data_IF_696060435490
#
_entry.id   IF_696060435490
#
_cell.length_a   1.000
_cell.length_b   1.000
_cell.length_c   1.000
_cell.angle_alpha   90.00
_cell.angle_beta   90.00
_cell.angle_gamma   90.00
#
_symmetry.space_group_name_H-M   'P 1'
#
loop_
_entity.id
_entity.type
_entity.pdbx_description
1 polymer ?
#
# COMPACT_ATOMS: atom_id res chain seq x y z
N UNK A 1 17.63 -36.73 26.81
CA UNK A 1 16.14 -36.29 25.93
C UNK A 1 15.76 -35.23 26.11
N UNK A 2 16.01 -34.24 25.61
CA UNK A 2 15.86 -32.66 25.26
C UNK A 2 14.41 -32.59 24.17
N UNK A 3 12.98 -32.55 24.31
CA UNK A 3 11.79 -32.38 23.83
C UNK A 3 12.18 -31.23 23.06
N UNK A 4 11.95 -31.19 21.81
CA UNK A 4 12.15 -29.93 21.16
C UNK A 4 11.28 -28.80 21.22
N UNK A 5 11.00 -28.01 21.65
CA UNK A 5 9.62 -26.77 21.52
C UNK A 5 10.15 -26.20 20.55
N UNK A 6 9.31 -25.87 19.43
CA UNK A 6 8.58 -25.35 17.92
C UNK A 6 8.27 -23.79 18.43
N UNK A 7 8.79 -23.19 17.54
CA UNK A 7 9.19 -21.85 17.50
C UNK A 7 8.16 -21.19 17.69
N UNK A 8 6.34 -21.43 17.60
CA UNK A 8 5.10 -21.23 18.09
C UNK A 8 5.37 -21.23 19.88
N UNK A 9 5.80 -21.41 20.59
CA UNK A 9 5.67 -21.20 21.71
C UNK A 9 6.01 -20.12 22.95
N UNK A 10 6.86 -19.30 22.07
CA UNK A 10 7.36 -18.08 22.79
C UNK A 10 6.43 -17.25 22.83
N UNK A 11 5.96 -17.22 21.94
CA UNK A 11 4.93 -15.48 22.24
C UNK A 11 2.92 -15.49 22.87
N UNK A 12 2.68 -16.99 22.84
CA UNK A 12 1.80 -16.91 23.51
C UNK A 12 2.26 -17.11 25.26
N UNK A 13 3.20 -17.52 25.66
CA UNK A 13 3.86 -17.64 26.86
C UNK A 13 4.33 -16.22 26.98
N UNK A 14 4.81 -15.12 26.50
CA UNK A 14 5.07 -13.80 26.44
C UNK A 14 3.92 -13.13 26.67
N UNK A 15 2.83 -13.33 26.04
CA UNK A 15 1.39 -12.84 26.26
C UNK A 15 0.81 -13.39 27.49
N UNK A 16 0.53 -14.47 27.70
CA UNK A 16 0.28 -14.97 29.05
C UNK A 16 0.80 -14.52 30.58
N UNK A 17 2.27 -13.80 30.52
CA UNK A 17 3.44 -13.40 30.92
C UNK A 17 2.66 -12.11 31.13
N UNK A 18 2.52 -11.51 29.77
CA UNK A 18 2.11 -9.72 30.05
C UNK A 18 0.49 -9.58 30.73
N UNK A 19 -0.23 -10.33 30.29
CA UNK A 19 -1.56 -10.57 31.20
C UNK A 19 -1.61 -10.79 32.41
N UNK A 20 -0.81 -11.82 32.62
CA UNK A 20 -0.37 -12.03 34.68
C UNK A 20 -0.05 -11.38 35.12
N UNK A 21 0.98 -10.21 34.71
CA UNK A 21 1.62 -8.81 35.46
C UNK A 21 0.40 -7.89 35.50
N UNK A 22 -0.35 -7.80 34.06
CA UNK A 22 -1.31 -6.95 34.14
C UNK A 22 -2.81 -6.86 35.27
N UNK A 23 -2.99 -8.08 35.56
CA UNK A 23 -3.76 -8.81 36.63
C UNK A 23 -3.57 -9.03 38.01
N UNK A 24 -2.19 -8.80 38.06
CA UNK A 24 -1.23 -8.94 39.24
C UNK A 24 -1.19 -7.54 39.50
N UNK A 25 -0.96 -6.61 38.99
CA UNK A 25 -0.88 -4.86 38.93
C UNK A 25 -2.38 -4.27 39.47
N UNK A 26 -3.30 -4.93 38.78
CA UNK A 26 -5.00 -4.22 38.54
C UNK A 26 -4.97 -4.89 40.39
N UNK A 27 -4.93 -6.06 40.47
CA UNK A 27 -5.11 -6.72 41.67
C UNK A 27 -4.37 -5.76 43.49
N UNK A 28 -3.26 -5.86 43.15
CA UNK A 28 -2.40 -4.74 44.11
C UNK A 28 -3.38 -3.67 44.50
N UNK A 29 -3.64 -2.61 43.26
CA UNK A 29 -3.80 -1.43 43.01
C UNK A 29 -4.91 -1.39 43.75
N UNK A 30 -6.15 -2.62 43.48
CA UNK A 30 -7.44 -2.18 44.29
C UNK A 30 -7.18 -2.18 45.89
N UNK A 31 -6.34 -3.48 45.75
CA UNK A 31 -5.79 -3.98 47.13
C UNK A 31 -5.30 -2.36 48.24
N UNK A 32 -4.27 -2.14 47.37
CA UNK A 32 -4.04 -0.41 48.32
C UNK A 32 -4.57 0.29 48.55
N UNK A 33 -5.39 0.87 47.61
CA UNK A 33 -6.93 1.48 47.66
C UNK A 33 -7.59 0.92 49.30
N UNK A 34 -7.57 -0.46 49.95
CA UNK A 34 -8.55 -0.80 50.85
C UNK A 34 -7.49 -1.40 52.16
N UNK A 35 -6.43 -1.14 51.72
CA UNK A 35 -5.65 -1.55 53.50
C UNK A 35 -4.52 -1.00 53.81
N UNK A 36 -4.02 -1.33 55.08
CA UNK A 36 -3.24 -0.56 55.46
C UNK A 36 -1.43 -0.52 55.31
N UNK A 37 -0.51 0.08 56.07
CA UNK A 37 1.10 -0.31 55.52
C UNK A 37 1.34 -1.64 54.71
N UNK A 38 1.29 -2.44 55.45
CA UNK A 38 1.07 -3.70 55.20
C UNK A 38 0.86 -4.12 53.14
N UNK A 39 -0.40 -3.17 53.28
CA UNK A 39 -0.73 -3.64 51.79
C UNK A 39 0.07 -2.98 50.91
N UNK A 40 0.86 -2.05 51.23
CA UNK A 40 1.60 -1.16 50.35
C UNK A 40 2.83 -2.30 49.70
N UNK A 41 2.88 -2.70 50.70
CA UNK A 41 4.84 -3.38 50.62
C UNK A 41 4.55 -4.66 50.13
N UNK A 42 3.12 -5.38 50.23
CA UNK A 42 3.26 -6.48 48.53
C UNK A 42 2.55 -5.87 47.47
N UNK A 43 1.79 -5.39 47.95
CA UNK A 43 1.94 -4.23 46.21
C UNK A 43 3.06 -3.94 45.49
N UNK A 44 4.10 -3.01 46.55
CA UNK A 44 5.20 -2.96 45.58
C UNK A 44 6.24 -3.90 45.20
N UNK A 45 6.11 -5.27 45.86
CA UNK A 45 6.70 -6.42 45.47
C UNK A 45 6.07 -6.69 44.71
N UNK A 46 4.99 -7.14 44.23
CA UNK A 46 3.93 -7.32 43.10
C UNK A 46 4.27 -6.75 42.01
N UNK A 47 4.27 -5.30 42.00
CA UNK A 47 4.99 -4.60 41.07
C UNK A 47 6.38 -4.89 40.26
N UNK A 48 6.79 -4.74 41.47
CA UNK A 48 8.72 -5.12 41.30
C UNK A 48 8.86 -6.23 40.57
N UNK A 49 8.10 -7.42 40.44
CA UNK A 49 7.93 -8.43 40.21
C UNK A 49 7.36 -8.71 38.76
N UNK A 50 6.41 -8.52 38.49
CA UNK A 50 5.94 -7.98 37.40
C UNK A 50 6.48 -6.93 36.24
N UNK A 51 7.15 -5.65 36.73
CA UNK A 51 8.40 -5.18 36.00
C UNK A 51 9.68 -5.94 35.45
N UNK A 52 10.19 -6.92 36.39
CA UNK A 52 11.30 -7.68 35.97
C UNK A 52 10.83 -8.77 35.07
N UNK A 53 9.89 -9.44 34.79
CA UNK A 53 8.79 -9.67 34.48
C UNK A 53 8.95 -9.95 32.69
N UNK A 54 8.21 -8.65 32.91
CA UNK A 54 8.12 -8.06 31.60
C UNK A 54 9.43 -7.26 30.47
N UNK A 55 10.67 -7.16 31.83
CA UNK A 55 12.03 -6.60 31.51
C UNK A 55 12.85 -8.28 30.73
N UNK A 56 12.35 -8.93 31.52
CA UNK A 56 13.22 -10.56 30.80
C UNK A 56 12.21 -10.79 29.20
N UNK A 57 11.34 -10.21 29.14
CA UNK A 57 10.89 -11.10 27.51
C UNK A 57 11.01 -9.40 26.53
N UNK A 58 11.55 -8.51 26.90
CA UNK A 58 12.39 -7.40 26.25
C UNK A 58 13.61 -7.61 26.17
N UNK A 59 14.28 -8.36 25.40
CA UNK A 59 15.46 -7.96 25.02
C UNK A 59 16.17 -6.92 24.52
N UNK A 60 17.53 -6.64 24.91
CA UNK A 60 18.52 -5.23 24.28
C UNK A 60 18.49 -4.43 25.34
N UNK A 61 19.18 -3.21 24.98
CA UNK A 61 19.70 -1.81 25.33
C UNK A 61 18.11 -1.34 26.14
N UNK A 62 16.73 -1.07 25.52
CA UNK A 62 15.93 -0.22 26.05
C UNK A 62 15.72 -1.06 26.83
N UNK A 63 15.65 -2.16 27.33
CA UNK A 63 15.25 -3.05 28.76
C UNK A 63 15.51 -2.32 29.79
N UNK A 64 16.58 -0.96 30.12
CA UNK A 64 16.96 -0.29 30.85
C UNK A 64 15.97 0.80 31.56
N UNK A 65 15.74 1.19 30.18
CA UNK A 65 15.09 2.82 30.18
C UNK A 65 13.62 2.14 30.94
N UNK A 66 13.33 1.39 30.24
CA UNK A 66 11.76 0.85 30.42
C UNK A 66 11.17 0.29 31.85
N UNK A 67 12.83 -0.59 32.45
CA UNK A 67 12.69 -0.80 33.64
C UNK A 67 12.51 0.57 34.57
N UNK A 68 13.68 1.55 34.15
CA UNK A 68 13.66 2.63 35.33
C UNK A 68 12.52 3.80 35.09
N UNK A 69 11.81 3.76 34.04
CA UNK A 69 10.08 4.67 33.65
C UNK A 69 9.02 3.76 34.34
N UNK A 70 9.08 2.20 34.77
CA UNK A 70 8.35 1.60 35.22
C UNK A 70 8.48 1.71 36.65
N UNK A 71 9.24 1.71 37.12
CA UNK A 71 9.63 2.22 38.49
C UNK A 71 9.51 3.66 39.23
N UNK A 72 9.77 4.76 38.15
CA UNK A 72 9.37 6.00 38.29
C UNK A 72 8.20 6.47 38.25
N UNK A 73 7.29 5.89 37.31
CA UNK A 73 5.93 6.30 37.43
C UNK A 73 5.10 5.08 37.04
N UNK A 74 4.52 4.04 38.44
CA UNK A 74 4.05 3.16 38.17
C UNK A 74 2.80 3.04 37.35
N UNK A 75 1.86 3.77 37.18
CA UNK A 75 0.78 3.30 36.26
C UNK A 75 1.26 3.30 34.89
N UNK A 76 2.02 4.56 34.52
CA UNK A 76 2.47 4.96 33.36
C UNK A 76 3.19 4.06 32.51
N UNK A 77 4.41 3.68 33.41
CA UNK A 77 5.57 2.92 32.82
C UNK A 77 5.04 1.53 32.22
N UNK A 78 4.54 0.72 33.19
CA UNK A 78 3.80 -0.47 33.04
C UNK A 78 2.40 -0.41 31.58
N UNK A 79 2.22 0.69 31.74
CA UNK A 79 1.33 0.67 30.18
C UNK A 79 2.14 0.60 29.32
N UNK A 80 3.31 1.85 28.84
CA UNK A 80 4.27 1.98 28.23
C UNK A 80 4.79 0.51 27.86
N UNK A 81 4.99 -0.13 28.92
CA UNK A 81 6.07 -1.56 28.48
C UNK A 81 5.06 -2.50 27.85
N UNK A 82 3.65 -2.60 28.65
CA UNK A 82 2.87 -3.48 27.92
C UNK A 82 2.18 -3.09 26.55
N UNK A 83 2.33 -1.44 25.95
CA UNK A 83 2.03 -1.22 24.14
C UNK A 83 3.14 -1.94 23.51
N UNK A 84 4.89 -1.38 24.55
CA UNK A 84 5.79 -1.70 23.64
C UNK A 84 5.87 -3.75 23.47
N UNK A 85 5.42 -4.45 24.65
CA UNK A 85 5.67 -5.64 23.89
C UNK A 85 4.36 -6.32 23.40
N UNK A 86 2.99 -5.77 23.24
CA UNK A 86 2.40 -5.69 22.31
C UNK A 86 2.58 -5.49 21.11
N UNK A 87 3.58 -4.33 20.60
CA UNK A 87 3.82 -4.16 19.39
C UNK A 87 5.44 -4.87 19.05
N UNK A 88 5.87 -5.48 20.05
CA UNK A 88 6.97 -6.30 19.54
C UNK A 88 6.11 -6.89 18.74
N UNK A 89 5.23 -7.97 20.09
CA UNK A 89 4.64 -9.14 19.54
C UNK A 89 3.83 -8.94 17.72
N UNK A 90 3.46 -7.79 17.46
CA UNK A 90 2.67 -7.04 16.35
C UNK A 90 4.05 -7.12 15.78
N UNK A 91 4.65 -6.48 15.84
CA UNK A 91 6.12 -6.67 15.03
C UNK A 91 6.92 -7.97 14.57
N UNK A 92 6.70 -9.02 15.21
CA UNK A 92 7.32 -10.48 15.13
C UNK A 92 6.51 -10.98 14.41
N UNK A 93 4.95 -10.49 14.70
CA UNK A 93 4.25 -10.87 14.03
C UNK A 93 3.76 -10.67 12.10
N UNK A 94 4.67 -9.52 12.02
CA UNK A 94 4.91 -9.38 10.60
C UNK A 94 6.10 -9.80 9.84
N UNK A 95 6.89 -10.27 10.54
CA UNK A 95 8.36 -11.13 9.99
C UNK A 95 8.19 -12.87 9.18
N UNK A 96 6.95 -13.46 9.99
CA UNK A 96 6.81 -14.65 9.63
C UNK A 96 5.82 -14.98 9.02
N UNK A 97 5.30 -14.99 7.99
CA UNK A 97 3.32 -15.06 7.62
C UNK A 97 3.76 -16.89 7.44
N UNK A 98 2.74 -17.41 8.68
CA UNK A 98 2.45 -18.67 8.97
C UNK A 98 1.54 -19.28 7.18
N UNK A 99 0.69 -18.32 7.08
CA UNK A 99 0.37 -18.73 5.68
C UNK A 99 1.37 -18.62 4.16
N UNK A 100 1.99 -17.53 4.51
CA UNK A 100 3.11 -18.01 3.21
C UNK A 100 3.80 -18.83 3.20
N UNK A 101 4.52 -19.65 4.64
CA UNK A 101 4.91 -20.35 4.29
C UNK A 101 4.25 -22.16 4.31
N UNK A 102 2.75 -22.04 4.61
CA UNK A 102 2.36 -22.80 3.99
C UNK A 102 1.69 -23.14 2.72
N UNK A 103 1.58 -21.53 2.14
CA UNK A 103 0.96 -21.48 0.70
C UNK A 103 2.39 -21.94 -0.07
N UNK A 104 3.36 -21.57 0.13
CA UNK A 104 4.92 -22.02 -0.71
C UNK A 104 4.76 -23.52 -0.53
N UNK A 105 4.55 -23.99 0.67
CA UNK A 105 5.02 -25.70 1.15
C UNK A 105 3.66 -26.48 0.20
N UNK A 106 2.57 -26.20 0.11
CA UNK A 106 1.55 -26.55 -1.26
C UNK A 106 1.72 -26.43 -2.30
N UNK A 107 2.16 -25.07 -3.06
CA UNK A 107 2.94 -24.31 -3.94
C UNK A 107 3.65 -25.60 -4.44
N UNK A 108 4.58 -25.77 -3.88
CA UNK A 108 6.11 -26.56 -4.05
C UNK A 108 5.70 -28.16 -4.31
N UNK A 109 4.20 -28.73 -3.14
CA UNK A 109 3.99 -30.20 -3.27
C UNK A 109 3.61 -30.17 -4.82
N UNK A 110 2.54 -28.97 -5.10
CA UNK A 110 1.67 -29.32 -6.20
C UNK A 110 2.20 -28.70 -7.71
N UNK A 111 3.47 -27.65 -7.47
CA UNK A 111 3.59 -27.24 -9.09
C UNK A 111 5.08 -26.68 -8.66
N UNK A 112 6.42 -27.77 -8.22
CA UNK A 112 7.24 -27.12 -8.20
C UNK A 112 8.18 -26.28 -8.91
N UNK A 113 7.86 -25.89 -9.98
CA UNK A 113 8.09 -25.22 -10.88
C UNK A 113 7.84 -23.68 -10.74
N UNK A 114 6.41 -23.76 -10.29
CA UNK A 114 5.57 -22.24 -10.25
C UNK A 114 6.29 -21.99 -8.79
N UNK A 115 6.72 -23.01 -7.84
CA UNK A 115 7.15 -22.39 -6.43
C UNK A 115 8.89 -21.86 -6.63
N UNK A 116 9.52 -22.97 -7.49
CA UNK A 116 10.77 -22.27 -7.90
C UNK A 116 10.70 -21.13 -8.80
N UNK A 117 10.36 -20.49 -9.64
CA UNK A 117 9.85 -19.50 -10.50
C UNK A 117 9.59 -18.07 -8.76
N UNK A 118 8.63 -18.63 -8.33
CA UNK A 118 8.32 -17.52 -7.37
C UNK A 118 9.72 -16.84 -5.89
N UNK A 119 10.21 -18.19 -5.97
CA UNK A 119 11.44 -18.05 -4.93
C UNK A 119 12.63 -17.39 -5.79
N UNK A 120 12.57 -17.84 -7.05
CA UNK A 120 13.86 -17.28 -7.80
C UNK A 120 13.26 -16.09 -7.95
N UNK A 121 12.47 -14.68 -8.49
CA UNK A 121 12.24 -13.91 -8.54
C UNK A 121 12.12 -13.14 -7.45
N UNK A 122 11.79 -13.56 -6.41
CA UNK A 122 11.89 -13.27 -4.92
C UNK A 122 13.42 -13.22 -4.44
N UNK A 123 13.97 -14.34 -4.91
CA UNK A 123 15.72 -14.16 -4.37
C UNK A 123 16.50 -13.25 -5.30
N UNK A 124 15.73 -13.04 -6.40
CA UNK A 124 17.26 -11.65 -7.25
C UNK A 124 16.85 -11.29 -6.64
N UNK A 125 15.82 -10.45 -6.08
CA UNK A 125 15.84 -8.72 -5.41
C UNK A 125 16.62 -8.94 -4.07
N UNK A 126 17.36 -10.13 -3.81
CA UNK A 126 18.15 -9.84 -2.02
C UNK A 126 19.22 -8.78 -1.87
N UNK A 127 19.49 -9.02 -2.77
CA UNK A 127 21.38 -8.46 -3.03
C UNK A 127 21.32 -7.15 -3.55
N UNK A 128 21.54 -5.74 -2.60
CA UNK A 128 21.58 -4.45 -2.50
C UNK A 128 20.42 -2.99 -2.26
N UNK A 129 19.24 -3.37 -2.88
CA UNK A 129 18.37 -2.50 -2.19
C UNK A 129 16.82 -3.15 -2.06
N UNK A 130 16.48 -3.33 -0.91
CA UNK A 130 15.20 -3.55 -0.32
C UNK A 130 14.81 -2.53 -0.32
N UNK A 131 13.71 -1.59 -1.36
CA UNK A 131 12.93 -0.99 -0.94
C UNK A 131 11.64 -1.82 -0.20
N UNK A 132 11.37 -0.59 0.89
CA UNK A 132 10.19 -1.30 1.43
C UNK A 132 8.59 -1.73 0.78
N UNK A 133 8.61 -1.56 -0.24
CA UNK A 133 7.78 -1.84 -1.42
C UNK A 133 8.16 -2.51 -2.63
N UNK A 134 8.35 -4.00 -2.67
CA UNK A 134 8.10 -4.38 -3.57
C UNK A 134 6.99 -3.96 -4.80
N UNK A 135 7.66 -3.48 -5.83
CA UNK A 135 6.92 -3.12 -7.06
C UNK A 135 5.61 -3.96 -6.85
N UNK A 136 4.13 -3.48 -7.08
CA UNK A 136 2.98 -4.20 -7.18
C UNK A 136 3.00 -4.88 -8.11
N UNK A 137 3.80 -5.20 -9.04
CA UNK A 137 3.48 -5.82 -10.38
C UNK A 137 4.53 -7.10 -9.87
N UNK A 138 5.03 -7.55 -9.24
CA UNK A 138 5.83 -8.43 -8.69
C UNK A 138 4.55 -9.41 -7.59
N UNK A 139 3.50 -8.54 -6.95
CA UNK A 139 2.69 -9.16 -6.38
C UNK A 139 1.29 -9.36 -7.04
N UNK A 140 1.50 -8.83 -7.80
CA UNK A 140 -0.02 -9.14 -8.84
C UNK A 140 -0.03 -10.70 -9.93
N UNK A 141 1.09 -10.54 -10.05
CA UNK A 141 1.12 -11.91 -10.80
C UNK A 141 1.18 -13.71 -10.45
N UNK A 142 1.69 -13.80 -9.21
CA UNK A 142 1.24 -15.06 -8.43
C UNK A 142 -0.58 -15.25 -8.17
N UNK A 143 -0.68 -14.08 -7.25
CA UNK A 143 -2.53 -13.81 -7.49
C UNK A 143 -3.32 -14.29 -8.77
N UNK A 144 -2.94 -13.47 -9.88
CA UNK A 144 -3.48 -13.38 -10.94
C UNK A 144 -3.45 -15.26 -11.32
N UNK A 145 -2.32 -15.92 -11.12
CA UNK A 145 -2.26 -17.48 -11.58
C UNK A 145 -2.90 -18.10 -10.17
N UNK A 146 -3.16 -17.97 -9.18
CA UNK A 146 -3.81 -18.71 -8.47
C UNK A 146 -5.04 -18.18 -8.79
N UNK A 147 -5.65 -17.11 -8.86
CA UNK A 147 -6.94 -17.10 -9.27
C UNK A 147 -7.40 -17.83 -10.82
N UNK A 148 -6.95 -17.81 -11.31
CA UNK A 148 -6.95 -18.14 -13.09
C UNK A 148 -7.22 -20.15 -13.09
N UNK A 149 -6.50 -20.35 -11.93
CA UNK A 149 -6.21 -21.64 -11.98
C UNK A 149 -7.65 -22.75 -11.48
N UNK A 150 -8.07 -23.57 -12.38
CA UNK A 150 -9.35 -24.25 -11.94
C UNK A 150 -9.10 -25.01 -10.78
N UNK A 151 -8.08 -26.21 -10.40
CA UNK A 151 -7.54 -27.03 -9.51
C UNK A 151 -7.42 -26.63 -8.58
N UNK A 152 -6.80 -24.93 -8.10
CA UNK A 152 -7.07 -24.39 -6.74
C UNK A 152 -7.87 -24.25 -5.84
N UNK A 153 -7.78 -25.07 -4.39
CA UNK A 153 -8.52 -24.95 -3.65
C UNK A 153 -9.32 -23.57 -3.11
N UNK A 154 -10.56 -23.77 -2.99
CA UNK A 154 -11.78 -22.53 -2.95
C UNK A 154 -10.95 -21.43 -1.69
N UNK A 155 -9.98 -22.21 -0.77
CA UNK A 155 -9.75 -21.39 0.77
C UNK A 155 -8.59 -20.63 -0.03
N UNK A 156 -7.45 -21.08 -0.73
CA UNK A 156 -6.30 -20.32 -1.46
C UNK A 156 -7.00 -19.35 -2.16
N UNK A 157 -7.92 -19.28 -2.91
CA UNK A 157 -8.35 -18.30 -3.72
C UNK A 157 -8.85 -17.19 -2.70
N UNK A 158 -9.84 -17.56 -1.79
CA UNK A 158 -10.06 -16.61 -0.64
C UNK A 158 -8.93 -15.73 0.14
N UNK A 159 -7.97 -16.75 0.36
CA UNK A 159 -7.15 -16.13 0.83
C UNK A 159 -6.10 -14.83 0.23
N UNK A 160 -6.00 -15.35 -1.39
CA UNK A 160 -5.57 -14.31 -2.46
C UNK A 160 -6.13 -13.49 -2.35
N UNK A 161 -8.07 -12.88 -2.46
CA UNK A 161 -8.69 -11.97 -2.17
C UNK A 161 -8.39 -11.25 -1.78
N UNK A 162 -8.16 -12.05 -0.06
CA UNK A 162 -7.85 -10.78 0.98
C UNK A 162 -6.79 -10.08 0.88
N UNK A 163 -6.15 -10.65 -0.02
CA UNK A 163 -4.71 -10.18 0.29
C UNK A 163 -4.56 -8.98 -1.22
N UNK A 164 -5.55 -9.04 -1.66
CA UNK A 164 -6.01 -7.75 -2.82
C UNK A 164 -6.03 -6.17 -2.40
N UNK A 165 -6.26 -6.27 -1.50
CA UNK A 165 -6.33 -4.95 -0.29
C UNK A 165 -4.89 -4.22 0.07
N UNK A 166 -4.05 -4.90 -0.47
CA UNK A 166 -2.80 -4.15 -0.06
C UNK A 166 -2.24 -3.91 -1.25
N UNK A 167 -2.88 -4.18 -2.36
CA UNK A 167 -2.47 -3.90 -3.89
C UNK A 167 -2.68 -2.54 -4.15
N UNK A 168 -2.15 -2.24 -5.48
CA UNK A 168 -3.42 -0.71 -5.70
C UNK A 168 -4.16 -0.86 -6.47
N UNK A 169 -5.20 -0.14 -5.89
CA UNK A 169 -6.56 -0.48 -6.34
C UNK A 169 -6.75 -0.70 -8.28
N UNK A 170 -5.84 0.28 -8.71
CA UNK A 170 -6.02 -0.29 -10.16
C UNK A 170 -5.19 -1.47 -10.73
N UNK A 171 -4.65 -2.38 -9.73
CA UNK A 171 -4.40 -3.55 -10.11
C UNK A 171 -4.91 -5.01 -9.69
N UNK A 172 -5.60 -4.31 -8.47
CA UNK A 172 -6.55 -4.87 -7.68
C UNK A 172 -8.02 -5.62 -8.37
N UNK A 173 -8.38 -4.31 -8.44
CA UNK A 173 -9.98 -4.13 -8.68
C UNK A 173 -10.22 -5.30 -10.21
N UNK A 174 -9.21 -5.13 -11.23
CA UNK A 174 -10.06 -5.74 -12.18
C UNK A 174 -9.69 -7.44 -11.53
N UNK A 175 -8.89 -8.20 -11.20
CA UNK A 175 -8.85 -9.54 -10.52
C UNK A 175 -9.91 -9.91 -9.46
N UNK A 176 -10.56 -8.37 -8.65
CA UNK A 176 -11.67 -8.70 -7.55
C UNK A 176 -12.49 -9.10 -8.84
N UNK A 177 -12.53 -8.19 -9.77
CA UNK A 177 -14.22 -8.41 -10.89
C UNK A 177 -13.86 -9.52 -11.35
N UNK A 178 -12.92 -10.26 -11.80
CA UNK A 178 -12.72 -11.22 -12.42
C UNK A 178 -13.51 -12.30 -11.07
N UNK A 179 -12.81 -12.44 -10.40
CA UNK A 179 -13.19 -13.32 -8.93
C UNK A 179 -15.00 -13.55 -8.95
N UNK A 180 -15.60 -12.26 -9.36
CA UNK A 180 -17.14 -12.32 -9.49
C UNK A 180 -17.44 -13.31 -10.05
N UNK A 181 -17.58 -13.67 -11.01
CA UNK A 181 -17.28 -14.65 -11.88
C UNK A 181 -17.31 -16.19 -11.52
N UNK A 182 -16.47 -16.20 -10.35
CA UNK A 182 -16.08 -17.66 -9.79
C UNK A 182 -17.24 -18.39 -9.58
N UNK A 183 -17.51 -20.04 -9.62
CA UNK A 183 -18.50 -20.70 -9.97
C UNK A 183 -18.82 -20.94 -7.92
N UNK A 184 -17.53 -20.43 -7.19
CA UNK A 184 -18.01 -20.75 -6.05
C UNK A 184 -18.44 -19.48 -5.15
N UNK A 185 -19.78 -19.84 -4.61
CA UNK A 185 -20.61 -18.47 -3.95
C UNK A 185 -19.81 -17.94 -2.80
N UNK A 186 -19.12 -18.50 -1.63
CA UNK A 186 -18.32 -17.54 -1.12
C UNK A 186 -17.20 -16.75 -1.54
N UNK A 187 -16.57 -17.41 -2.93
CA UNK A 187 -15.67 -16.37 -3.57
C UNK A 187 -16.26 -15.03 -3.97
N UNK A 188 -17.54 -15.27 -4.98
CA UNK A 188 -18.02 -14.61 -4.97
C UNK A 188 -18.72 -13.34 -4.14
N UNK A 189 -19.23 -13.53 -2.66
CA UNK A 189 -19.73 -12.85 -1.81
C UNK A 189 -18.22 -12.27 -1.39
N UNK A 190 -17.35 -12.54 -0.89
CA UNK A 190 -15.88 -11.83 -0.46
C UNK A 190 -15.28 -10.86 -1.30
N UNK A 191 -15.00 -11.10 -3.15
CA UNK A 191 -15.41 -10.54 -4.07
C UNK A 191 -16.18 -9.16 -3.96
N UNK A 192 -16.98 -9.20 -4.07
CA UNK A 192 -18.44 -8.27 -3.90
C UNK A 192 -18.12 -7.47 -2.44
N UNK A 193 -18.22 -8.04 -1.39
CA UNK A 193 -17.48 -7.33 -0.39
C UNK A 193 -16.18 -6.10 0.14
N UNK A 194 -15.46 -7.31 -1.10
CA UNK A 194 -14.52 -6.16 -0.73
C UNK A 194 -14.63 -4.96 -1.83
N UNK A 195 -15.22 -4.85 -3.49
CA UNK A 195 -15.12 -4.06 -3.92
C UNK A 195 -15.98 -2.72 -3.34
N UNK A 196 -17.07 -3.50 -2.56
CA UNK A 196 -17.90 -2.57 -1.61
C UNK A 196 -17.31 -1.59 -0.56
N UNK A 197 -15.94 -2.34 0.19
CA UNK A 197 -14.86 -1.66 0.61
C UNK A 197 -14.10 -0.35 0.52
N UNK A 198 -13.49 -0.97 -0.90
CA UNK A 198 -12.69 0.11 -1.84
C UNK A 198 -13.35 1.16 -2.48
N UNK A 199 -14.28 1.00 -2.93
CA UNK A 199 -15.49 1.91 -3.27
C UNK A 199 -15.88 3.15 -1.76
N UNK A 200 -16.26 2.86 -1.15
CA UNK A 200 -16.17 2.95 0.37
C UNK A 200 -15.47 3.70 0.60
N UNK A 201 -13.88 3.47 0.41
CA UNK A 201 -12.58 3.79 1.02
C UNK A 201 -12.52 5.03 0.19
N UNK A 202 -12.66 4.85 -1.17
CA UNK A 202 -12.50 6.19 -2.34
C UNK A 202 -13.41 6.93 -1.65
N UNK A 203 -14.81 7.29 -1.65
CA UNK A 203 -15.95 7.96 -1.06
C UNK A 203 -15.36 8.71 0.05
N UNK A 204 -14.70 8.06 0.93
CA UNK A 204 -14.48 8.66 2.22
C UNK A 204 -13.66 9.29 2.25
N UNK A 205 -12.44 9.17 1.84
CA UNK A 205 -10.77 9.77 1.72
C UNK A 205 -10.92 11.06 0.77
N UNK A 206 -12.23 11.30 -0.58
CA UNK A 206 -12.54 12.05 -1.61
C UNK A 206 -13.48 12.82 -0.28
N UNK A 207 -14.53 12.83 0.12
CA UNK A 207 -15.06 13.40 1.13
C UNK A 207 -14.16 14.56 2.28
N UNK A 208 -13.22 13.47 2.89
CA UNK A 208 -12.26 14.65 3.58
C UNK A 208 -11.61 15.30 2.67
N UNK A 209 -10.86 14.92 1.54
CA UNK A 209 -10.01 15.74 0.96
C UNK A 209 -11.04 17.16 0.59
N UNK A 210 -12.34 17.02 0.25
CA UNK A 210 -12.98 18.20 -0.10
C UNK A 210 -13.35 18.74 1.42
N UNK A 211 -13.63 18.47 2.20
CA UNK A 211 -13.58 18.89 3.31
C UNK A 211 -12.68 19.52 4.52
N UNK A 212 -11.43 19.14 4.06
CA UNK A 212 -10.11 19.97 4.20
C UNK A 212 -9.41 21.00 3.80
N UNK A 213 -10.65 21.49 3.11
CA UNK A 213 -10.21 23.29 2.68
C UNK A 213 -9.31 22.81 1.08
N UNK A 214 -8.90 24.56 1.10
CA UNK A 214 -8.47 24.69 -0.13
C UNK A 214 -6.91 25.36 0.10
N UNK A 215 -6.09 24.83 -0.73
CA UNK A 215 -4.56 24.40 -0.69
C UNK A 215 -3.81 23.92 -1.16
N UNK A 216 -2.59 24.14 -1.93
CA UNK A 216 -1.83 23.34 -3.31
C UNK A 216 -1.87 21.92 -2.93
N UNK A 217 -1.45 21.61 -1.99
CA UNK A 217 -1.03 20.62 -1.43
C UNK A 217 -2.42 19.30 -1.25
N UNK A 218 -3.48 19.96 -0.94
CA UNK A 218 -5.17 19.19 -0.80
C UNK A 218 -5.57 19.14 -1.91
N UNK A 219 -5.36 19.93 -2.84
CA UNK A 219 -5.99 19.91 -4.83
C UNK A 219 -5.05 18.96 -5.25
N UNK A 220 -3.51 19.26 -4.76
CA UNK A 220 -3.24 17.99 -5.72
C UNK A 220 -3.24 16.49 -5.13
N UNK A 221 -3.57 16.22 -3.96
CA UNK A 221 -4.09 14.92 -3.00
C UNK A 221 -5.46 14.59 -4.00
N UNK A 222 -6.10 15.78 -3.69
CA UNK A 222 -7.77 15.32 -4.27
C UNK A 222 -7.76 15.19 -6.27
N UNK A 223 -6.78 15.79 -6.55
CA UNK A 223 -6.74 15.35 -8.00
C UNK A 223 -6.30 14.01 -8.15
N UNK A 224 -5.13 14.16 -7.59
CA UNK A 224 -4.79 12.63 -7.50
C UNK A 224 -5.66 11.08 -7.12
N UNK A 225 -6.59 11.54 -5.92
CA UNK A 225 -7.29 10.67 -5.86
C UNK A 225 -8.66 10.63 -6.45
N UNK A 226 -9.02 11.61 -6.96
CA UNK A 226 -10.39 11.48 -7.89
C UNK A 226 -9.68 10.66 -9.28
N UNK A 227 -8.55 10.76 -10.08
CA UNK A 227 -7.75 9.68 -11.22
C UNK A 227 -7.50 8.70 -10.60
N UNK A 228 -7.37 8.06 -9.68
CA UNK A 228 -6.72 6.78 -9.24
C UNK A 228 -8.36 6.14 -9.34
N UNK A 229 -9.36 6.91 -8.30
CA UNK A 229 -10.75 6.19 -8.44
C UNK A 229 -11.03 6.03 -9.67
N UNK A 230 -11.07 6.82 -10.74
CA UNK A 230 -11.61 7.13 -12.42
C UNK A 230 -10.74 5.97 -13.13
N UNK A 231 -9.31 5.90 -12.74
CA UNK A 231 -8.56 4.55 -13.16
C UNK A 231 -8.46 3.22 -12.70
N UNK A 232 -9.19 3.27 -11.51
CA UNK A 232 -9.34 2.02 -10.50
C UNK A 232 -10.47 0.79 -11.50
N UNK A 233 -11.39 1.49 -12.13
CA UNK A 233 -12.14 0.34 -13.07
C UNK A 233 -13.40 0.22 -12.04
N UNK A 234 -13.52 0.67 -11.07
CA UNK A 234 -14.97 0.11 -9.88
C UNK A 234 -16.20 1.34 -10.49
N UNK A 235 -15.77 1.96 -11.30
CA UNK A 235 -16.59 3.31 -11.45
C UNK A 235 -17.31 2.83 -12.83
N UNK A 236 -18.41 3.15 -13.23
CA UNK A 236 -19.19 3.18 -14.35
C UNK A 236 -18.40 4.76 -15.36
N UNK A 237 -18.17 3.97 -16.72
CA UNK A 237 -17.82 4.68 -17.63
C UNK A 237 -17.90 6.40 -17.31
N UNK A 238 -19.44 6.49 -16.87
CA UNK A 238 -19.94 7.70 -17.31
C UNK A 238 -18.85 8.79 -16.02
N UNK A 239 -19.61 7.84 -14.95
CA UNK A 239 -18.67 8.12 -13.62
C UNK A 239 -17.31 8.65 -13.21
N UNK A 240 -16.66 7.45 -13.95
CA UNK A 240 -15.37 7.82 -13.92
C UNK A 240 -14.71 8.67 -14.63
N UNK A 241 -15.59 9.03 -16.04
CA UNK A 241 -15.36 10.68 -16.75
C UNK A 241 -15.50 11.20 -16.19
N UNK A 242 -16.69 11.71 -15.08
CA UNK A 242 -16.74 12.71 -14.29
C UNK A 242 -15.75 13.19 -13.47
N UNK A 243 -15.39 12.00 -12.83
CA UNK A 243 -14.36 12.23 -11.93
C UNK A 243 -13.04 12.82 -12.52
N UNK A 244 -12.40 12.16 -13.57
CA UNK A 244 -11.36 12.97 -14.46
C UNK A 244 -11.81 14.22 -14.80
N UNK A 245 -12.94 14.70 -14.96
CA UNK A 245 -13.14 16.20 -15.51
C UNK A 245 -13.30 16.99 -14.29
N UNK A 246 -13.27 16.33 -13.29
CA UNK A 246 -13.17 17.17 -11.90
C UNK A 246 -11.75 17.28 -11.24
N UNK A 247 -11.27 16.04 -11.86
CA UNK A 247 -9.39 15.83 -11.37
C UNK A 247 -9.06 17.03 -12.51
N UNK A 248 -9.25 17.47 -13.63
CA UNK A 248 -8.68 18.03 -14.49
C UNK A 248 -9.01 19.76 -14.09
N UNK A 249 -10.27 19.96 -13.85
CA UNK A 249 -10.83 21.01 -12.93
C UNK A 249 -9.72 21.87 -11.68
N UNK A 250 -9.32 20.67 -10.87
CA UNK A 250 -8.34 20.88 -9.58
C UNK A 250 -7.06 20.82 -10.40
N UNK A 251 -6.48 20.50 -11.38
CA UNK A 251 -5.34 20.76 -12.10
C UNK A 251 -4.80 21.55 -12.36
N UNK A 252 -6.14 21.97 -13.53
CA UNK A 252 -5.99 23.51 -13.96
C UNK A 252 -5.79 24.66 -13.18
N UNK A 253 -6.62 24.67 -11.94
CA UNK A 253 -6.26 25.64 -10.61
C UNK A 253 -4.99 25.79 -10.02
N UNK A 254 -4.77 24.43 -9.67
CA UNK A 254 -3.08 24.86 -9.47
C UNK A 254 -2.17 24.60 -10.31
N UNK A 255 -2.27 24.61 -11.53
CA UNK A 255 -1.20 25.07 -12.61
C UNK A 255 -1.32 26.50 -12.48
N UNK A 256 -2.74 26.82 -12.57
CA UNK A 256 -2.57 28.55 -13.11
C UNK A 256 -2.05 29.12 -11.94
N UNK A 257 -2.22 28.91 -10.56
CA UNK A 257 -2.07 29.36 -9.33
C UNK A 257 -0.27 29.49 -9.24
N UNK A 258 0.42 28.69 -9.95
CA UNK A 258 2.20 28.61 -10.25
C UNK A 258 2.68 27.73 -9.52
N UNK A 259 3.65 28.24 -9.39
CA UNK A 259 4.72 27.77 -8.04
C UNK A 259 5.44 26.10 -8.62
N UNK A 260 6.51 25.82 -7.49
CA UNK A 260 7.13 24.66 -7.66
C UNK A 260 6.42 23.35 -8.67
N UNK A 261 5.16 22.87 -8.15
CA UNK A 261 4.07 22.17 -8.35
C UNK A 261 3.37 22.27 -9.70
N UNK A 262 3.41 23.33 -10.47
CA UNK A 262 2.70 23.64 -11.54
C UNK A 262 3.04 22.70 -12.66
N UNK A 263 4.48 22.28 -12.64
CA UNK A 263 4.67 21.56 -13.84
C UNK A 263 4.37 20.33 -13.95
N UNK A 264 4.24 20.04 -12.56
CA UNK A 264 3.85 18.93 -12.29
C UNK A 264 2.12 18.54 -12.46
N UNK A 265 1.29 19.37 -11.85
CA UNK A 265 0.11 19.81 -12.15
C UNK A 265 -0.18 19.91 -13.41
N UNK A 266 0.29 20.44 -14.91
CA UNK A 266 0.17 20.73 -15.78
C UNK A 266 0.38 19.13 -16.30
N UNK A 267 1.80 18.69 -16.10
CA UNK A 267 2.01 16.96 -16.65
C UNK A 267 0.43 16.08 -16.42
N UNK A 268 -0.11 16.08 -15.28
CA UNK A 268 -1.00 15.52 -15.09
C UNK A 268 -1.89 15.75 -15.41
N UNK A 269 -2.53 16.86 -15.91
CA UNK A 269 -3.71 17.42 -16.36
C UNK A 269 -3.53 17.43 -17.99
N UNK A 270 -2.23 17.59 -18.58
CA UNK A 270 -2.71 17.02 -20.01
C UNK A 270 -3.01 15.37 -20.06
N UNK A 271 -2.18 14.39 -18.97
CA UNK A 271 -2.65 13.51 -18.85
C UNK A 271 -4.31 13.01 -19.06
N UNK A 272 -5.10 13.49 -18.17
CA UNK A 272 -6.24 13.64 -18.00
C UNK A 272 -7.16 14.33 -18.99
N UNK A 273 -6.27 15.16 -19.72
CA UNK A 273 -7.05 15.75 -21.14
C UNK A 273 -6.72 14.23 -22.40
N UNK A 274 -5.97 14.03 -22.52
CA UNK A 274 -5.69 12.83 -23.29
C UNK A 274 -7.04 11.58 -23.28
N UNK A 275 -7.17 11.55 -21.91
CA UNK A 275 -7.93 10.21 -21.53
C UNK A 275 -9.82 10.88 -21.49
N UNK A 276 -9.37 12.19 -21.56
CA UNK A 276 -11.35 12.76 -21.84
C UNK A 276 -11.10 12.96 -23.50
N UNK A 277 -10.41 12.47 -24.20
CA UNK A 277 -10.00 12.88 -25.86
C UNK A 277 -10.36 14.28 -25.96
N UNK A 278 -9.59 14.93 -25.49
CA UNK A 278 -9.36 16.60 -25.17
C UNK A 278 -7.63 16.91 -26.06
N UNK A 279 -7.35 16.11 -27.15
CA UNK A 279 -6.57 15.96 -27.44
C UNK A 279 -5.70 17.32 -27.47
N UNK A 280 -6.51 18.27 -28.16
CA UNK A 280 -5.46 19.97 -28.65
C UNK A 280 -5.59 20.46 -27.47
N UNK A 281 -6.24 19.86 -25.93
CA UNK A 281 -6.29 20.91 -25.08
C UNK A 281 -4.53 20.25 -24.29
N UNK A 282 -4.74 19.17 -24.12
CA UNK A 282 -3.08 17.98 -23.87
C UNK A 282 -2.22 18.19 -24.15
N UNK A 283 -2.23 18.69 -25.63
CA UNK A 283 -1.17 19.78 -26.67
C UNK A 283 -0.61 20.91 -25.94
N UNK A 284 -1.68 21.44 -25.62
CA UNK A 284 -1.36 22.71 -25.38
C UNK A 284 -0.77 23.22 -24.14
N UNK A 285 -1.30 22.39 -23.28
CA UNK A 285 -1.03 22.03 -21.61
C UNK A 285 0.61 21.44 -21.76
N UNK A 286 0.66 20.59 -22.64
CA UNK A 286 2.17 20.23 -22.64
C UNK A 286 3.20 20.41 -22.96
N UNK A 287 2.55 21.99 -24.08
CA UNK A 287 3.67 23.07 -24.79
C UNK A 287 4.16 23.89 -23.43
N UNK A 288 2.65 24.28 -22.61
CA UNK A 288 3.41 25.46 -21.88
C UNK A 288 3.81 24.84 -20.62
N UNK A 289 4.38 23.57 -20.17
CA UNK A 289 5.29 22.63 -19.81
C UNK A 289 6.74 23.02 -20.65
N UNK A 290 6.72 22.73 -21.13
CA UNK A 290 7.86 22.61 -22.53
C UNK A 290 8.20 24.26 -22.62
N UNK A 291 8.11 25.30 -22.61
CA UNK A 291 7.72 26.52 -22.77
C UNK A 291 9.05 26.80 -21.15
N UNK A 292 8.33 26.19 -20.25
CA UNK A 292 9.03 26.71 -18.54
C UNK A 292 10.76 25.81 -18.43
N UNK A 293 10.28 24.25 -19.19
CA UNK A 293 11.63 23.69 -19.21
C UNK A 293 11.75 22.82 -20.52
N UNK A 294 12.87 23.50 -21.73
CA UNK A 294 12.53 22.86 -22.99
C UNK A 294 13.02 21.31 -22.89
N UNK A 295 13.93 21.26 -21.74
CA UNK A 295 14.49 20.05 -21.79
C UNK A 295 13.90 18.44 -21.19
N UNK A 296 12.45 18.95 -20.41
CA UNK A 296 11.63 17.81 -19.68
C UNK A 296 11.34 16.88 -21.38
N UNK A 297 11.68 15.75 -20.96
CA UNK A 297 11.74 14.47 -21.97
C UNK A 297 10.23 13.56 -22.00
N UNK A 298 9.70 14.26 -20.53
CA UNK A 298 8.62 13.51 -20.39
C UNK A 298 7.32 14.31 -20.56
N UNK A 299 7.16 15.76 -20.67
CA UNK A 299 6.57 16.94 -21.01
C UNK A 299 6.27 16.49 -22.72
N UNK A 300 7.71 15.94 -23.10
CA UNK A 300 7.87 16.47 -24.87
C UNK A 300 7.31 14.77 -25.08
N UNK A 301 6.95 13.70 -24.04
CA UNK A 301 6.70 12.17 -24.98
C UNK A 301 4.79 12.55 -24.56
N UNK A 302 4.24 13.08 -23.64
CA UNK A 302 3.11 13.97 -23.55
C UNK A 302 2.63 15.15 -24.57
N UNK A 303 3.30 15.44 -25.21
CA UNK A 303 3.06 16.57 -25.99
C UNK A 303 3.11 15.83 -27.63
N UNK A 304 4.07 14.83 -27.25
CA UNK A 304 3.75 13.76 -28.49
C UNK A 304 2.86 13.07 -28.56
N UNK A 305 2.65 12.45 -27.71
CA UNK A 305 1.17 11.19 -27.72
C UNK A 305 -0.22 12.42 -27.57
N UNK A 306 -0.29 13.57 -27.33
CA UNK A 306 -1.48 14.34 -27.62
C UNK A 306 -1.41 15.09 -29.25
N UNK A 307 -0.39 15.49 -29.83
CA UNK A 307 -0.71 15.47 -31.11
C UNK A 307 -0.81 14.39 -32.09
N UNK A 308 -0.21 13.14 -31.98
CA UNK A 308 -0.90 12.04 -32.50
C UNK A 308 -2.39 11.82 -32.33
N UNK A 309 -2.72 11.96 -31.28
CA UNK A 309 -3.98 12.04 -30.53
C UNK A 309 -5.12 12.97 -30.98
N UNK A 310 -4.64 14.26 -31.75
CA UNK A 310 -4.63 15.49 -32.35
C UNK A 310 -4.91 15.19 -33.63
N UNK A 311 -4.49 14.19 -34.32
CA UNK A 311 -4.09 13.83 -35.67
C UNK A 311 -2.98 15.39 -36.51
N UNK A 312 -2.48 16.39 -35.17
CA UNK A 312 -1.64 16.97 -35.67
C UNK A 312 0.03 16.84 -35.80
N UNK A 313 0.22 16.21 -36.95
CA UNK A 313 1.43 15.35 -37.71
C UNK A 313 2.92 16.64 -37.64
N UNK A 314 2.30 18.13 -37.67
CA UNK A 314 3.11 18.69 -37.69
C UNK A 314 4.15 18.92 -36.04
N UNK A 315 2.77 19.19 -35.47
CA UNK A 315 3.34 19.24 -34.02
C UNK A 315 4.41 18.01 -33.89
N UNK A 316 3.80 16.56 -34.02
CA UNK A 316 3.91 15.69 -33.64
C UNK A 316 5.40 15.17 -34.41
N UNK A 317 5.72 15.29 -35.81
CA UNK A 317 7.07 15.16 -36.57
C UNK A 317 7.88 16.22 -35.76
N UNK A 318 7.84 17.32 -34.95
CA UNK A 318 8.92 18.71 -34.38
C UNK A 318 9.13 18.10 -33.15
N UNK A 319 8.14 17.51 -32.19
CA UNK A 319 8.63 17.15 -30.59
C UNK A 319 9.39 15.89 -31.02
N UNK A 320 8.76 14.57 -32.10
CA UNK A 320 9.90 13.66 -32.58
C UNK A 320 11.30 13.63 -32.38
N UNK A 321 11.37 14.52 -33.40
CA UNK A 321 12.36 15.07 -33.82
C UNK A 321 13.17 15.68 -32.54
N UNK A 322 12.96 16.39 -31.85
CA UNK A 322 13.79 17.00 -30.25
C UNK A 322 13.94 15.65 -29.61
N UNK A 323 13.19 14.76 -29.26
CA UNK A 323 13.08 14.11 -28.41
C UNK A 323 14.49 12.85 -29.08
N UNK A 324 14.26 12.95 -30.21
CA UNK A 324 15.10 12.15 -31.03
C UNK A 324 16.58 13.16 -30.47
N UNK A 325 16.78 13.61 -30.59
CA UNK A 325 17.88 14.15 -29.79
C UNK A 325 18.35 14.15 -28.40
N UNK A 326 17.47 13.91 -27.72
CA UNK A 326 17.93 13.29 -26.00
C UNK A 326 17.82 11.67 -25.60
N UNK A 327 17.58 11.27 -26.70
CA UNK A 327 17.13 9.66 -26.48
C UNK A 327 17.50 8.80 -27.57
N UNK A 328 18.21 7.53 -27.29
CA UNK A 328 18.59 6.57 -28.53
C UNK A 328 17.47 5.89 -29.11
N UNK A 329 17.61 6.44 -30.81
CA UNK A 329 16.17 5.81 -31.48
C UNK A 329 15.66 4.73 -31.11
N UNK A 330 15.99 3.58 -30.59
CA UNK A 330 15.70 2.19 -29.93
C UNK A 330 14.71 2.40 -28.85
N UNK A 331 15.16 3.34 -27.82
CA UNK A 331 14.34 3.37 -26.63
C UNK A 331 12.96 4.30 -27.42
N UNK A 332 12.98 4.72 -27.85
CA UNK A 332 11.77 5.70 -28.83
C UNK A 332 10.97 5.03 -29.30
N UNK A 333 11.29 3.91 -30.16
CA UNK A 333 10.21 3.08 -30.72
C UNK A 333 10.00 2.18 -29.75
N UNK A 334 10.52 1.50 -28.87
CA UNK A 334 10.20 0.52 -27.77
C UNK A 334 8.97 1.58 -26.81
N UNK A 335 8.89 2.39 -26.51
CA UNK A 335 8.12 3.04 -25.91
C UNK A 335 6.65 3.25 -26.49
N UNK A 336 6.45 4.16 -27.69
CA UNK A 336 5.55 4.00 -28.48
C UNK A 336 4.74 2.50 -29.06
N UNK A 337 5.76 1.92 -29.18
CA UNK A 337 4.67 0.36 -29.66
C UNK A 337 4.59 0.08 -27.77
N UNK A 338 4.78 0.21 -26.79
CA UNK A 338 4.37 -0.33 -25.72
C UNK A 338 3.23 0.67 -25.24
N UNK A 339 2.75 1.93 -25.58
CA UNK A 339 1.68 2.23 -25.60
C UNK A 339 0.37 3.45 -26.63
N UNK A 340 0.94 2.79 -27.65
CA UNK A 340 0.12 2.91 -29.08
C UNK A 340 0.29 1.46 -29.41
N UNK A 341 -0.53 0.43 -29.49
CA UNK A 341 -1.16 -0.76 -29.71
C UNK A 341 -1.57 -0.62 -31.13
N UNK A 342 -2.26 0.56 -31.34
CA UNK A 342 -3.39 0.51 -32.22
C UNK A 342 -2.75 1.17 -33.81
N UNK A 343 -1.07 1.93 -33.83
CA UNK A 343 -0.49 1.72 -34.75
C UNK A 343 0.22 0.83 -35.57
N UNK A 344 -0.22 -0.73 -35.38
CA UNK A 344 -0.22 -1.28 -36.72
C UNK A 344 -1.55 -1.76 -37.49
#
# INVERSE_FOLDING_TARGET
MRLPLGPGSSDAATLVAAAAALALEAGAFVWALGGGRQALAVGLAAHAAACLIAAAACGGPRRWLQLLLALLLPPAGVAVCALDACLAVFSRGKTEFPLYDELLRELRARSPAAAEQLMEELSGHSSEFAPAHAPAELLVAPVASLMSDADIAPELKLAAIRNLTHLSPTDSVPLVKEALRSDVPAIRFYAARLLSNLEDGFSRRLRKLQEAGDGPEKLQELARARLEFAESGLLESADARRHRERAAETLRQLAAAGGPRAAQARAALARAELELGRASLALATSEQNLADDPSDAAARRLALEAALAARDYAAFRRHARELARHLPASELARDLEERCPESR
#
